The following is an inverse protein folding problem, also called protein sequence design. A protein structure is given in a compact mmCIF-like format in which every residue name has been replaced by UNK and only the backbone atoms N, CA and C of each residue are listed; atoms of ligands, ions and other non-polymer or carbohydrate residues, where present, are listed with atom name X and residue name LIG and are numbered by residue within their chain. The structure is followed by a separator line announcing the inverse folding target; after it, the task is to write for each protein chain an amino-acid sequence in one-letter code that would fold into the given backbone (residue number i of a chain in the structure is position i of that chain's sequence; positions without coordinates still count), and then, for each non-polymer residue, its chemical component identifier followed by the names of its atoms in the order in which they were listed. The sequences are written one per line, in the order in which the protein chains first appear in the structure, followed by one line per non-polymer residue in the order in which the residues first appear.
data_IF_371313945665
#
_entry.id   IF_371313945665
#
_cell.length_a   1.000
_cell.length_b   1.000
_cell.length_c   1.000
_cell.angle_alpha   90.00
_cell.angle_beta   90.00
_cell.angle_gamma   90.00
#
_symmetry.space_group_name_H-M   'P 1'
#
loop_
_entity.id
_entity.type
_entity.pdbx_description
1 polymer ?
#
# COMPACT_ATOMS: atom_id res chain seq x y z
N UNK A 1 -30.57 -15.12 13.90
CA UNK A 1 -30.60 -13.92 13.20
C UNK A 1 -31.54 -13.39 12.09
N UNK A 2 -31.29 -14.18 10.82
CA UNK A 2 -32.01 -13.96 9.75
C UNK A 2 -33.46 -15.11 9.51
N UNK A 3 -33.06 -16.02 10.69
CA UNK A 3 -34.39 -17.36 10.64
C UNK A 3 -35.98 -16.33 10.66
N UNK A 4 -37.04 -17.16 10.16
CA UNK A 4 -38.29 -16.59 10.55
C UNK A 4 -38.34 -16.89 12.20
N UNK A 5 -37.76 -17.45 12.90
CA UNK A 5 -37.99 -17.89 14.15
C UNK A 5 -36.43 -17.89 15.15
N UNK A 6 -36.20 -17.32 15.74
CA UNK A 6 -36.23 -15.78 16.79
C UNK A 6 -36.05 -14.78 15.49
N UNK A 7 -35.72 -14.85 14.68
CA UNK A 7 -35.92 -13.58 13.44
C UNK A 7 -35.52 -12.71 14.17
N UNK A 8 -34.88 -12.17 15.14
CA UNK A 8 -34.06 -10.84 15.76
C UNK A 8 -34.07 -9.74 15.32
N UNK A 9 -33.77 -9.84 13.41
CA UNK A 9 -33.55 -8.81 12.86
C UNK A 9 -34.91 -8.14 12.43
N UNK A 10 -35.72 -8.85 12.01
CA UNK A 10 -36.92 -8.56 11.88
C UNK A 10 -37.81 -8.23 12.92
N UNK A 11 -37.54 -8.43 14.06
CA UNK A 11 -38.18 -7.87 15.45
C UNK A 11 -37.72 -6.41 15.35
N UNK A 12 -35.90 -6.39 15.73
CA UNK A 12 -35.35 -5.07 15.45
C UNK A 12 -36.43 -4.02 14.70
N UNK A 13 -36.42 -4.53 13.12
CA UNK A 13 -36.52 -3.41 12.43
C UNK A 13 -38.50 -2.91 12.17
N UNK A 14 -39.38 -4.32 12.83
CA UNK A 14 -40.28 -3.92 13.15
C UNK A 14 -40.64 -2.85 14.58
N UNK A 15 -40.28 -3.33 15.70
CA UNK A 15 -39.84 -2.41 17.20
C UNK A 15 -39.97 -1.06 16.64
N UNK A 16 -38.62 -0.94 15.67
CA UNK A 16 -37.62 0.61 15.54
C UNK A 16 -38.70 1.49 14.11
N UNK A 17 -39.62 0.31 12.88
CA UNK A 17 -40.20 0.95 12.56
C UNK A 17 -38.84 1.26 11.55
N UNK A 18 -38.00 0.31 11.40
CA UNK A 18 -37.08 1.04 10.43
C UNK A 18 -37.49 0.87 8.81
N UNK A 19 -36.69 1.34 7.88
CA UNK A 19 -37.20 1.19 6.15
C UNK A 19 -36.33 -0.25 5.71
N UNK A 20 -36.95 -0.61 4.40
CA UNK A 20 -36.57 -1.57 4.11
C UNK A 20 -35.07 -1.80 4.11
N UNK A 21 -34.82 -2.41 5.22
CA UNK A 21 -33.07 -3.19 5.20
C UNK A 21 -32.67 -4.46 3.99
N UNK A 22 -31.77 -4.32 2.91
CA UNK A 22 -31.55 -5.35 2.54
C UNK A 22 -30.35 -6.01 3.26
N UNK A 23 -31.21 -7.38 4.07
CA UNK A 23 -30.37 -7.90 4.48
C UNK A 23 -29.76 -9.52 4.63
N UNK A 24 -29.81 -9.93 3.79
CA UNK A 24 -29.99 -11.41 3.60
C UNK A 24 -29.26 -12.54 2.93
N UNK A 25 -29.04 -13.74 2.99
CA UNK A 25 -28.40 -14.93 2.59
C UNK A 25 -26.91 -14.36 1.78
N UNK A 26 -27.30 -13.73 0.91
CA UNK A 26 -26.87 -13.33 -0.56
C UNK A 26 -25.67 -11.87 -0.16
N UNK A 27 -25.91 -11.22 1.10
CA UNK A 27 -24.97 -10.36 1.77
C UNK A 27 -24.29 -10.72 2.66
N UNK A 28 -23.91 -12.19 3.08
CA UNK A 28 -23.29 -13.08 3.88
C UNK A 28 -22.42 -13.40 2.73
N UNK A 29 -21.08 -12.63 3.25
CA UNK A 29 -19.33 -12.96 2.44
C UNK A 29 -18.96 -14.23 3.36
N UNK A 30 -18.81 -14.91 2.81
CA UNK A 30 -18.09 -16.32 3.37
C UNK A 30 -16.59 -16.46 3.22
N UNK A 31 -15.47 -16.53 3.77
CA UNK A 31 -14.13 -16.38 3.31
C UNK A 31 -13.80 -17.67 3.17
N UNK A 32 -12.72 -17.76 2.10
CA UNK A 32 -12.69 -18.97 1.45
C UNK A 32 -11.15 -19.61 1.91
N UNK A 33 -10.57 -20.56 1.87
CA UNK A 33 -9.23 -21.65 1.54
C UNK A 33 -8.95 -21.46 0.13
N UNK A 34 -7.68 -21.66 0.03
CA UNK A 34 -7.17 -22.27 -1.49
C UNK A 34 -7.76 -23.06 -2.32
N UNK A 35 -8.39 -23.65 -1.78
CA UNK A 35 -9.40 -24.55 -2.47
C UNK A 35 -10.70 -24.28 -2.93
N UNK A 36 -11.32 -22.73 -2.86
CA UNK A 36 -12.48 -22.59 -2.65
C UNK A 36 -13.49 -22.81 -1.65
N UNK A 37 -13.11 -23.71 -1.11
CA UNK A 37 -14.63 -23.80 -0.04
C UNK A 37 -14.45 -23.00 1.07
N UNK A 38 -15.42 -23.04 1.83
CA UNK A 38 -15.70 -21.74 3.16
C UNK A 38 -14.39 -22.61 4.11
N UNK A 39 -14.54 -21.33 4.64
CA UNK A 39 -13.19 -21.42 6.38
C UNK A 39 -13.97 -21.76 7.17
N UNK A 40 -13.90 -22.72 7.77
CA UNK A 40 -14.14 -23.30 9.15
C UNK A 40 -14.54 -22.31 10.29
N UNK A 41 -12.64 -21.60 10.35
CA UNK A 41 -11.88 -21.61 11.23
C UNK A 41 -11.07 -20.56 10.81
N UNK A 42 -10.25 -19.69 11.63
CA UNK A 42 -8.93 -18.90 11.13
C UNK A 42 -8.03 -19.27 12.45
N UNK A 43 -7.26 -20.57 12.48
CA UNK A 43 -6.54 -21.27 13.03
C UNK A 43 -4.60 -21.65 12.76
N UNK A 44 -4.73 -20.97 11.22
CA UNK A 44 -3.54 -21.89 10.58
C UNK A 44 -2.99 -19.94 10.32
N UNK A 45 -1.68 -19.86 9.50
CA UNK A 45 -0.91 -18.80 8.85
C UNK A 45 -1.75 -18.96 7.79
N UNK A 46 -1.98 -19.37 7.16
CA UNK A 46 -2.21 -19.83 5.90
C UNK A 46 -4.27 -19.19 5.74
N UNK A 47 -4.80 -19.62 6.85
CA UNK A 47 -6.55 -19.12 6.89
C UNK A 47 -6.27 -17.99 7.05
N UNK A 48 -5.35 -17.20 7.54
CA UNK A 48 -4.82 -15.60 8.72
C UNK A 48 -4.87 -15.11 6.94
N UNK A 49 -3.68 -15.87 6.09
CA UNK A 49 -3.54 -14.98 4.95
C UNK A 49 -4.92 -14.77 4.33
N UNK A 50 -5.24 -15.69 3.71
CA UNK A 50 -6.76 -16.05 3.29
C UNK A 50 -7.87 -15.36 3.77
N UNK A 51 -7.81 -15.08 5.05
CA UNK A 51 -8.88 -14.23 6.09
C UNK A 51 -8.24 -12.40 5.50
N UNK A 52 -7.48 -11.96 5.47
CA UNK A 52 -6.96 -10.98 5.20
C UNK A 52 -6.88 -10.43 3.70
N UNK A 53 -6.46 -12.02 2.38
CA UNK A 53 -6.96 -11.03 1.07
C UNK A 53 -8.16 -11.25 0.79
N UNK A 54 -8.92 -12.20 1.49
CA UNK A 54 -11.03 -12.13 1.56
C UNK A 54 -11.31 -10.67 1.86
N UNK A 55 -11.00 -10.61 3.04
CA UNK A 55 -11.40 -9.24 4.19
C UNK A 55 -11.14 -7.70 3.14
N UNK A 56 -9.51 -7.73 2.23
CA UNK A 56 -9.17 -6.88 1.61
C UNK A 56 -9.58 -6.69 0.18
N UNK A 57 -10.20 -7.85 -0.19
CA UNK A 57 -10.85 -7.66 -1.47
C UNK A 57 -11.98 -7.86 -1.38
N UNK A 58 -13.24 -7.53 0.11
CA UNK A 58 -14.34 -7.23 -0.06
C UNK A 58 -14.73 -5.53 0.37
N UNK A 59 -13.64 -5.22 0.35
CA UNK A 59 -13.67 -3.49 1.27
C UNK A 59 -12.84 -3.01 -0.46
N UNK A 60 -12.12 -3.26 -0.89
CA UNK A 60 -11.50 -2.68 -2.44
C UNK A 60 -12.96 -2.90 -3.25
N UNK A 61 -13.69 -3.83 -3.01
CA UNK A 61 -15.03 -3.77 -3.92
C UNK A 61 -15.95 -2.90 -3.00
N UNK A 62 -16.37 -3.07 -2.30
CA UNK A 62 -17.04 -2.32 -1.53
C UNK A 62 -16.90 -0.44 -2.00
N UNK A 63 -15.60 0.06 -1.85
CA UNK A 63 -15.03 1.11 -2.06
C UNK A 63 -14.94 1.38 -3.14
N UNK A 64 -15.08 0.73 -4.39
CA UNK A 64 -14.98 0.85 -6.14
C UNK A 64 -16.30 2.64 -6.15
N UNK A 65 -17.38 2.28 -5.88
CA UNK A 65 -18.31 3.23 -6.18
C UNK A 65 -17.59 4.12 -5.09
N UNK A 66 -17.58 5.70 -6.39
CA UNK A 66 -17.34 6.55 -5.71
C UNK A 66 -18.47 7.09 -5.10
N UNK A 67 -19.70 7.01 -5.09
CA UNK A 67 -21.05 8.05 -5.00
C UNK A 67 -21.52 7.18 -3.69
N UNK A 68 -20.77 6.05 -2.89
CA UNK A 68 -21.45 5.40 -1.66
C UNK A 68 -20.10 5.66 -0.85
N UNK A 69 -20.63 5.94 0.21
CA UNK A 69 -20.08 5.96 1.41
C UNK A 69 -20.49 4.68 2.54
N UNK A 70 -19.13 3.60 2.60
CA UNK A 70 -19.25 2.66 3.33
C UNK A 70 -19.21 2.55 4.77
N UNK A 71 -19.96 1.95 5.36
CA UNK A 71 -20.24 1.94 7.21
C UNK A 71 -19.42 0.61 7.45
N UNK A 72 -18.44 0.52 8.12
CA UNK A 72 -18.03 -0.94 8.74
C UNK A 72 -17.80 -0.50 10.10
N UNK A 73 -18.72 -1.82 10.83
CA UNK A 73 -18.76 -2.09 11.61
C UNK A 73 -17.96 -3.74 12.53
N UNK A 74 -17.09 -3.48 13.64
CA UNK A 74 -16.69 -4.31 14.28
C UNK A 74 -17.35 -4.75 15.68
N UNK A 75 -18.15 -6.01 15.46
CA UNK A 75 -19.32 -5.96 16.23
C UNK A 75 -18.94 -7.50 16.80
N UNK A 76 -17.47 -8.47 16.74
CA UNK A 76 -17.41 -9.40 16.83
C UNK A 76 -16.35 -10.34 15.92
N UNK A 77 -16.20 -11.24 16.14
CA UNK A 77 -15.29 -12.69 15.42
C UNK A 77 -14.39 -12.60 16.25
N UNK A 78 -13.18 -13.22 15.40
CA UNK A 78 -11.63 -13.48 16.03
C UNK A 78 -10.84 -11.82 15.52
N UNK A 79 -10.51 -11.52 16.61
CA UNK A 79 -9.54 -10.36 17.00
C UNK A 79 -8.98 -9.83 15.19
N UNK A 80 -8.23 -10.86 14.98
CA UNK A 80 -7.54 -11.35 13.21
C UNK A 80 -8.32 -10.34 12.76
N UNK A 81 -9.29 -10.51 12.29
CA UNK A 81 -10.38 -9.96 11.22
C UNK A 81 -10.69 -8.62 11.59
N UNK A 82 -11.21 -8.16 12.87
CA UNK A 82 -10.74 -6.91 13.14
C UNK A 82 -10.11 -6.04 12.87
N UNK A 83 -8.90 -6.43 12.93
CA UNK A 83 -7.28 -6.24 12.30
C UNK A 83 -7.51 -6.22 11.03
N UNK A 84 -7.89 -6.95 10.54
CA UNK A 84 -7.73 -7.06 8.87
C UNK A 84 -8.45 -6.19 8.78
N UNK A 85 -9.68 -5.60 8.43
CA UNK A 85 -10.86 -4.76 8.35
C UNK A 85 -10.23 -3.60 8.50
N UNK A 86 -9.61 -3.20 9.75
CA UNK A 86 -9.30 -1.90 10.23
C UNK A 86 -7.66 -1.62 9.03
N UNK A 87 -7.27 -2.39 8.46
CA UNK A 87 -6.05 -2.30 7.89
C UNK A 87 -6.50 -2.14 6.48
N UNK A 88 -7.52 -3.02 5.72
CA UNK A 88 -7.92 -2.77 4.67
C UNK A 88 -8.78 -1.67 4.87
N UNK A 89 -9.08 -0.62 5.49
CA UNK A 89 -10.00 0.82 5.47
C UNK A 89 -8.53 1.26 5.36
N UNK A 90 -7.37 1.36 5.70
CA UNK A 90 -6.40 1.73 5.67
C UNK A 90 -5.77 1.92 4.64
N UNK A 91 -5.73 0.86 3.57
CA UNK A 91 -5.69 1.05 2.47
C UNK A 91 -6.65 1.47 1.15
N UNK A 92 -7.45 1.24 1.69
CA UNK A 92 -8.60 0.90 0.52
C UNK A 92 -9.86 2.51 0.71
N UNK A 93 -10.22 2.25 2.27
CA UNK A 93 -10.89 3.61 2.70
C UNK A 93 -10.41 4.35 2.22
N UNK A 94 -11.93 5.63 1.90
CA UNK A 94 -11.99 6.50 1.62
C UNK A 94 -12.48 7.92 2.68
N UNK A 95 -12.30 8.80 2.51
CA UNK A 95 -12.90 10.13 3.73
C UNK A 95 -13.78 10.24 3.82
N UNK A 96 -14.78 9.66 3.15
CA UNK A 96 -16.34 9.66 3.60
C UNK A 96 -16.71 7.79 4.17
N UNK A 97 -15.92 7.17 4.29
CA UNK A 97 -15.80 5.77 4.54
C UNK A 97 -15.74 6.03 6.48
N UNK A 98 -16.30 4.98 6.88
CA UNK A 98 -16.32 4.89 8.49
C UNK A 98 -16.09 3.76 9.21
N UNK A 99 -15.09 3.78 9.93
CA UNK A 99 -14.92 2.17 11.05
C UNK A 99 -15.25 2.70 12.48
N UNK A 100 -16.43 1.66 12.92
CA UNK A 100 -17.01 2.01 14.05
C UNK A 100 -17.30 0.64 14.95
N UNK A 101 -16.98 0.81 16.55
CA UNK A 101 -17.06 -0.55 17.40
C UNK A 101 -18.88 -0.34 17.83
N UNK A 102 -19.06 -1.22 18.37
CA UNK A 102 -20.43 -1.13 18.98
C UNK A 102 -20.21 -1.58 20.32
N UNK A 103 -20.50 -0.44 21.22
CA UNK A 103 -20.40 -0.73 22.89
C UNK A 103 -21.50 -1.09 23.34
N UNK A 104 -21.44 -1.91 24.27
CA UNK A 104 -23.23 -2.05 24.94
C UNK A 104 -22.98 -2.37 26.40
N UNK A 105 -23.73 -0.92 26.63
CA UNK A 105 -23.55 -1.26 28.76
C UNK A 105 -23.54 -2.50 29.24
N UNK A 106 -22.97 -2.29 30.11
CA UNK A 106 -22.99 -3.49 31.38
C UNK A 106 -24.62 -3.64 31.95
N UNK A 107 -25.12 -4.55 32.62
CA UNK A 107 -24.47 -5.75 32.29
C UNK A 107 -24.63 -6.38 30.83
N UNK A 108 -25.00 -5.92 29.84
CA UNK A 108 -26.12 -6.64 28.38
C UNK A 108 -24.91 -7.22 27.05
N UNK A 109 -23.22 -6.53 27.72
CA UNK A 109 -22.11 -7.23 26.85
C UNK A 109 -21.62 -8.52 26.77
N UNK A 110 -22.02 -9.21 27.49
CA UNK A 110 -21.77 -10.91 27.41
C UNK A 110 -22.97 -11.91 27.75
N UNK A 111 -23.99 -11.35 28.01
CA UNK A 111 -25.41 -12.03 27.06
C UNK A 111 -25.77 -12.66 25.78
N UNK A 112 -25.81 -13.68 26.26
CA UNK A 112 -26.16 -14.36 24.89
C UNK A 112 -27.89 -14.36 24.92
N UNK A 113 -28.58 -14.06 25.61
CA UNK A 113 -29.77 -13.27 25.04
C UNK A 113 -29.83 -11.83 24.97
N UNK A 114 -29.47 -11.08 24.78
CA UNK A 114 -29.49 -9.71 23.87
C UNK A 114 -28.83 -9.24 22.63
N UNK A 115 -29.71 -8.87 21.93
CA UNK A 115 -29.27 -8.61 20.55
C UNK A 115 -29.54 -6.72 20.12
N UNK A 116 -31.02 -6.19 21.06
CA UNK A 116 -30.96 -4.79 20.82
C UNK A 116 -31.85 -4.24 22.32
N UNK A 117 -31.76 -2.75 22.47
CA UNK A 117 -32.36 -2.04 23.02
C UNK A 117 -33.74 -2.45 23.00
N UNK A 118 -34.61 -2.94 23.56
CA UNK A 118 -36.04 -2.87 23.00
C UNK A 118 -37.10 -1.61 23.72
N UNK A 119 -37.93 -1.42 22.97
CA UNK A 119 -38.42 -0.02 22.83
C UNK A 119 -39.49 -0.71 23.82
N UNK A 120 -40.13 -1.73 24.29
CA UNK A 120 -40.90 -1.93 25.60
C UNK A 120 -40.38 -3.17 26.39
N UNK A 121 -40.21 -3.03 27.83
CA UNK A 121 -39.40 -3.69 28.63
C UNK A 121 -39.55 -5.50 28.45
N UNK A 122 -38.61 -6.00 27.95
CA UNK A 122 -37.98 -7.34 27.75
C UNK A 122 -37.03 -7.33 28.64
N UNK A 123 -37.64 -8.49 30.14
CA UNK A 123 -36.65 -9.40 30.90
C UNK A 123 -35.69 -10.14 30.22
N UNK A 124 -34.72 -10.75 30.65
CA UNK A 124 -33.75 -11.23 30.21
C UNK A 124 -33.30 -11.67 32.05
N UNK A 125 -32.68 -12.88 31.60
CA UNK A 125 -32.30 -13.60 32.91
C UNK A 125 -30.79 -13.94 32.39
N UNK A 126 -29.99 -13.02 33.49
CA UNK A 126 -28.57 -12.96 33.34
C UNK A 126 -27.60 -14.75 33.95
N UNK A 127 -26.47 -14.86 33.71
CA UNK A 127 -25.55 -16.17 34.20
C UNK A 127 -26.09 -15.72 35.90
N UNK A 128 -26.06 -16.20 36.63
CA UNK A 128 -26.33 -16.04 37.73
C UNK A 128 -27.74 -15.76 38.44
N UNK A 129 -28.90 -15.64 37.70
CA UNK A 129 -30.51 -15.66 38.36
C UNK A 129 -30.59 -13.82 37.90
N UNK A 130 -29.34 -13.15 37.76
CA UNK A 130 -29.88 -11.60 37.15
C UNK A 130 -31.20 -11.51 36.71
N UNK A 131 -31.69 -10.67 37.03
CA UNK A 131 -33.07 -10.28 36.09
C UNK A 131 -32.67 -8.50 35.27
N UNK A 132 -32.58 -8.57 34.32
CA UNK A 132 -32.10 -7.27 33.11
C UNK A 132 -33.55 -7.02 32.42
N UNK A 133 -33.90 -5.80 32.06
CA UNK A 133 -34.14 -4.80 31.57
C UNK A 133 -33.37 -4.62 30.05
N UNK A 134 -33.81 -5.28 28.85
CA UNK A 134 -33.11 -4.55 27.96
C UNK A 134 -33.50 -3.54 27.30
N UNK A 135 -34.79 -2.89 27.43
CA UNK A 135 -35.04 -1.80 27.59
C UNK A 135 -34.11 -0.16 28.50
N UNK A 136 -33.72 -0.96 28.75
CA UNK A 136 -32.53 0.11 29.72
C UNK A 136 -30.83 0.01 29.18
N UNK A 137 -30.67 -1.07 28.72
CA UNK A 137 -29.46 -1.26 27.41
C UNK A 137 -28.95 -0.25 27.00
N UNK A 138 -27.95 0.39 26.91
CA UNK A 138 -27.19 1.48 26.01
C UNK A 138 -25.96 1.10 25.26
N UNK A 139 -26.68 1.44 24.13
CA UNK A 139 -25.83 0.92 22.78
C UNK A 139 -25.17 2.11 21.72
N UNK A 140 -23.97 2.09 22.17
CA UNK A 140 -22.99 3.46 21.71
C UNK A 140 -22.12 2.86 20.06
N UNK A 141 -22.56 3.42 19.32
CA UNK A 141 -21.58 3.35 18.16
C UNK A 141 -20.21 4.07 18.38
N UNK A 142 -19.13 3.78 18.91
CA UNK A 142 -17.84 4.75 18.79
C UNK A 142 -17.42 4.34 17.15
N UNK A 143 -17.38 5.80 16.94
CA UNK A 143 -16.28 6.30 15.99
C UNK A 143 -14.84 5.88 15.82
N UNK A 144 -14.07 5.00 15.19
CA UNK A 144 -12.91 4.89 15.35
C UNK A 144 -11.81 5.04 14.33
N UNK A 145 -11.29 6.39 14.36
CA UNK A 145 -10.41 6.95 13.56
C UNK A 145 -9.37 5.98 12.57
N UNK A 146 -9.61 6.23 11.12
CA UNK A 146 -8.01 5.38 10.82
C UNK A 146 -7.43 6.14 9.79
N UNK A 147 -6.15 6.02 9.15
CA UNK A 147 -5.70 6.91 7.81
C UNK A 147 -5.45 6.30 7.17
N UNK A 148 -6.33 7.21 6.13
CA UNK A 148 -6.44 6.52 4.81
C UNK A 148 -4.82 6.84 3.86
N UNK A 149 -4.22 5.16 3.25
CA UNK A 149 -3.20 5.23 2.71
C UNK A 149 -3.66 5.37 0.89
N UNK A 150 -5.20 5.15 0.36
CA UNK A 150 -5.29 5.04 -0.79
C UNK A 150 -4.48 5.87 -1.92
N UNK A 151 -4.41 7.22 -1.78
CA UNK A 151 -3.81 8.32 -2.36
C UNK A 151 -2.27 7.60 -2.72
N UNK A 152 -1.63 6.73 -2.16
CA UNK A 152 0.00 6.80 -2.00
C UNK A 152 -0.16 5.27 -2.80
N UNK A 153 -0.66 4.67 -3.18
CA UNK A 153 -1.27 3.56 -4.13
C UNK A 153 -1.16 3.57 -5.24
N UNK A 154 -0.70 2.80 -5.93
CA UNK A 154 -0.84 2.53 -7.59
C UNK A 154 -2.24 2.12 -7.65
N UNK A 155 -2.74 2.59 -8.82
CA UNK A 155 -4.25 2.35 -9.69
C UNK A 155 -4.75 1.34 -9.72
N UNK A 156 -3.58 0.46 -10.77
CA UNK A 156 -3.67 -1.13 -10.94
C UNK A 156 -3.69 -2.05 -9.65
N UNK A 157 -2.84 -1.73 -8.08
CA UNK A 157 -4.08 -2.23 -7.73
C UNK A 157 -5.41 -2.34 -6.37
N UNK A 158 -5.80 -0.48 -6.77
CA UNK A 158 -6.88 -0.01 -6.48
C UNK A 158 -7.70 -0.47 -7.70
N UNK A 159 -7.99 -1.19 -8.49
CA UNK A 159 -8.76 -1.65 -9.90
C UNK A 159 -8.53 -3.21 -10.13
N UNK A 160 -7.34 -3.73 -9.07
CA UNK A 160 -6.46 -5.16 -9.45
C UNK A 160 -7.33 -5.98 -8.79
N UNK A 161 -6.52 -7.29 -8.91
CA UNK A 161 -7.16 -8.27 -7.62
C UNK A 161 -5.22 -8.64 -7.27
N UNK A 162 -5.03 -7.47 -6.30
CA UNK A 162 -3.45 -7.41 -5.62
C UNK A 162 -4.12 -8.32 -4.37
N UNK A 163 -3.08 -9.25 -4.12
CA UNK A 163 -2.82 -9.63 -2.27
C UNK A 163 -3.03 -8.42 -1.52
N UNK A 164 -3.31 -9.19 -0.31
CA UNK A 164 -3.17 -8.05 1.02
C UNK A 164 -1.53 -8.05 0.97
N UNK A 165 -0.38 -8.52 0.96
CA UNK A 165 0.81 -8.39 1.03
C UNK A 165 1.29 -7.41 -0.02
N UNK A 166 0.94 -7.44 -1.36
CA UNK A 166 1.37 -6.74 -2.64
C UNK A 166 1.02 -5.12 -2.15
N UNK A 167 -0.08 -4.94 -1.23
CA UNK A 167 -1.16 -3.95 -1.26
C UNK A 167 -0.34 -3.35 -0.56
N UNK A 168 0.31 -3.60 1.09
CA UNK A 168 1.01 -3.53 1.99
C UNK A 168 2.33 -3.19 1.74
N UNK A 169 2.95 -3.88 0.92
CA UNK A 169 4.34 -3.40 0.50
C UNK A 169 4.19 -2.53 -0.51
N UNK A 170 3.54 -2.41 -1.56
CA UNK A 170 3.61 -0.97 -2.29
C UNK A 170 3.52 0.23 -1.46
N UNK A 171 2.15 0.26 -0.23
CA UNK A 171 2.22 0.70 0.74
C UNK A 171 3.65 1.40 1.19
N UNK A 172 4.27 0.79 1.47
CA UNK A 172 5.05 0.83 2.47
C UNK A 172 6.49 1.46 1.55
N UNK A 173 6.31 0.85 0.30
CA UNK A 173 7.30 1.91 -0.72
C UNK A 173 7.15 2.94 -0.77
N UNK A 174 5.72 3.43 -1.41
CA UNK A 174 5.61 4.56 -1.65
C UNK A 174 5.70 5.73 -0.19
N UNK A 175 5.75 4.94 1.09
CA UNK A 175 5.77 5.95 2.07
C UNK A 175 7.53 5.49 2.53
N UNK A 176 8.06 5.13 2.34
CA UNK A 176 9.69 4.79 2.60
C UNK A 176 10.48 6.38 1.52
N UNK A 177 11.91 6.53 2.09
CA UNK A 177 12.29 7.62 1.97
C UNK A 177 12.80 7.08 0.10
N UNK A 178 12.68 7.75 -0.73
CA UNK A 178 13.20 7.61 -1.86
C UNK A 178 13.97 7.36 -1.94
N UNK A 179 14.59 5.89 -2.39
CA UNK A 179 16.02 5.59 -2.58
C UNK A 179 16.18 5.11 -4.24
N UNK A 180 17.57 5.28 -5.01
CA UNK A 180 17.71 5.30 -6.43
C UNK A 180 19.24 4.06 -6.30
N UNK A 181 19.05 3.31 -7.15
CA UNK A 181 20.01 2.45 -7.03
C UNK A 181 20.11 2.10 -8.54
N UNK A 182 21.21 2.53 -9.25
CA UNK A 182 21.57 2.05 -10.81
C UNK A 182 22.67 1.07 -11.07
N UNK A 183 22.32 -0.49 -11.74
CA UNK A 183 22.92 -1.13 -12.48
C UNK A 183 23.30 -0.79 -14.00
N UNK A 184 24.60 0.37 -14.19
CA UNK A 184 24.62 0.19 -15.32
C UNK A 184 24.77 -1.01 -16.23
N UNK A 185 25.78 -1.87 -15.65
CA UNK A 185 26.05 -3.05 -16.85
C UNK A 185 24.78 -3.88 -17.15
N UNK A 186 24.02 -4.35 -15.88
CA UNK A 186 22.38 -5.23 -16.51
C UNK A 186 21.60 -3.80 -17.13
N UNK A 187 22.03 -2.89 -16.66
CA UNK A 187 20.66 -1.76 -17.86
C UNK A 187 19.48 -1.61 -16.73
N UNK A 188 19.62 -2.04 -15.79
CA UNK A 188 18.57 -2.06 -14.74
C UNK A 188 18.58 -0.87 -13.25
N UNK A 189 17.27 -0.30 -13.19
CA UNK A 189 17.05 0.79 -11.75
C UNK A 189 16.40 -0.16 -10.57
N UNK A 190 16.76 0.30 -9.56
CA UNK A 190 15.73 0.02 -8.45
C UNK A 190 15.18 1.51 -8.19
N UNK A 191 13.88 1.57 -7.97
CA UNK A 191 13.32 2.70 -7.45
C UNK A 191 11.77 2.68 -7.03
N UNK A 192 11.45 2.95 -5.65
CA UNK A 192 10.27 2.23 -5.00
C UNK A 192 10.23 0.73 -4.78
N UNK A 193 11.44 0.39 -4.47
CA UNK A 193 11.39 -1.10 -4.29
C UNK A 193 11.04 -1.77 -5.83
N UNK A 194 11.46 -0.88 -6.93
CA UNK A 194 10.80 -1.75 -7.70
C UNK A 194 12.03 -2.16 -8.94
N UNK A 195 12.63 -3.24 -9.40
CA UNK A 195 13.63 -3.20 -10.34
C UNK A 195 12.69 -3.49 -11.69
N UNK A 196 13.68 -2.38 -12.69
CA UNK A 196 12.99 -2.42 -14.10
C UNK A 196 13.94 -2.21 -14.93
N UNK A 197 14.27 -2.47 -16.12
CA UNK A 197 15.08 -2.07 -17.19
C UNK A 197 14.73 -0.76 -18.05
N UNK A 198 16.19 0.08 -18.13
CA UNK A 198 15.60 1.45 -19.23
C UNK A 198 16.62 1.23 -20.66
N UNK A 199 16.01 1.66 -21.39
CA UNK A 199 17.01 1.81 -22.59
C UNK A 199 18.11 2.54 -22.53
N UNK A 200 19.51 2.38 -23.16
CA UNK A 200 20.92 2.90 -22.77
C UNK A 200 20.56 4.53 -22.39
N UNK A 201 19.91 5.19 -23.90
CA UNK A 201 19.82 6.20 -23.91
C UNK A 201 19.23 6.93 -22.68
N UNK A 202 17.83 6.51 -22.14
CA UNK A 202 17.47 7.24 -20.94
C UNK A 202 18.49 7.20 -19.55
N UNK A 203 18.95 5.62 -19.83
CA UNK A 203 19.45 5.51 -18.48
C UNK A 203 20.82 6.06 -18.23
N UNK A 204 21.64 6.69 -19.78
CA UNK A 204 22.61 7.57 -19.55
C UNK A 204 22.15 9.05 -19.03
N UNK A 205 20.73 9.81 -19.77
CA UNK A 205 20.14 10.78 -18.92
C UNK A 205 20.36 10.68 -17.60
N UNK A 206 19.35 9.66 -17.12
CA UNK A 206 19.19 9.46 -15.76
C UNK A 206 20.40 9.80 -14.65
N UNK A 207 21.38 8.68 -15.31
CA UNK A 207 22.93 8.66 -14.70
C UNK A 207 23.63 10.16 -14.73
N UNK A 208 23.63 10.60 -15.55
CA UNK A 208 23.89 12.25 -15.81
C UNK A 208 23.88 12.73 -13.76
N UNK A 209 22.40 12.84 -14.09
CA UNK A 209 21.37 13.62 -12.96
C UNK A 209 21.63 12.93 -11.56
N UNK A 210 21.64 11.46 -11.58
CA UNK A 210 21.99 11.11 -10.50
C UNK A 210 23.22 10.74 -9.79
N UNK A 211 24.52 10.65 -10.48
CA UNK A 211 26.00 11.03 -10.28
C UNK A 211 25.97 12.90 -9.78
N UNK A 212 25.48 13.76 -10.31
CA UNK A 212 25.21 15.07 -9.79
C UNK A 212 24.94 15.07 -8.30
N UNK A 213 23.40 14.37 -8.18
CA UNK A 213 22.68 14.07 -6.82
C UNK A 213 23.67 13.69 -5.70
N UNK A 214 23.96 12.49 -6.29
CA UNK A 214 25.21 11.78 -5.79
C UNK A 214 26.81 12.57 -4.99
N UNK A 215 26.82 13.64 -5.94
CA UNK A 215 28.00 14.42 -5.84
C UNK A 215 27.76 15.95 -4.99
N UNK A 216 26.45 16.32 -5.09
CA UNK A 216 25.89 16.89 -4.28
C UNK A 216 25.94 18.52 -4.99
N UNK A 217 26.14 18.15 -6.68
CA UNK A 217 26.64 19.33 -7.58
C UNK A 217 25.17 20.27 -7.84
N UNK A 218 25.46 21.13 -8.56
CA UNK A 218 24.31 22.40 -8.76
C UNK A 218 23.37 21.42 -10.04
N UNK A 219 21.96 22.28 -10.21
CA UNK A 219 21.18 21.95 -11.05
C UNK A 219 21.72 22.48 -12.93
N UNK A 220 21.10 21.52 -13.66
CA UNK A 220 22.04 21.74 -14.50
C UNK A 220 20.87 22.72 -15.64
N UNK A 221 21.64 23.27 -17.02
CA UNK A 221 20.68 24.16 -17.61
C UNK A 221 20.30 22.78 -18.78
N UNK A 222 19.33 23.15 -19.61
CA UNK A 222 19.25 22.63 -20.49
C UNK A 222 20.08 23.15 -22.06
N UNK A 223 20.59 22.06 -22.53
CA UNK A 223 20.82 22.73 -23.72
C UNK A 223 20.07 23.85 -24.64
N UNK A 224 20.35 24.68 -25.47
CA UNK A 224 19.28 25.82 -25.96
C UNK A 224 18.84 25.25 -27.34
N UNK A 225 17.53 25.41 -27.87
CA UNK A 225 17.42 24.40 -29.03
C UNK A 225 18.07 24.98 -30.08
N UNK A 226 18.30 24.52 -31.07
CA UNK A 226 19.23 24.10 -32.28
C UNK A 226 20.67 24.98 -32.13
N UNK A 227 20.90 25.06 -30.93
CA UNK A 227 22.26 25.53 -30.76
C UNK A 227 23.07 23.97 -30.05
N UNK A 228 24.14 23.34 -30.63
CA UNK A 228 24.69 22.22 -30.40
C UNK A 228 25.12 22.85 -29.13
N UNK A 229 25.66 21.98 -27.82
CA UNK A 229 26.17 22.28 -26.78
C UNK A 229 27.19 20.67 -26.38
N UNK A 230 28.34 21.09 -26.89
CA UNK A 230 29.31 20.14 -26.60
C UNK A 230 29.76 19.60 -25.09
N UNK A 231 29.40 20.52 -24.08
CA UNK A 231 29.84 20.14 -23.02
C UNK A 231 28.32 19.37 -22.04
N UNK A 232 27.08 19.52 -22.81
CA UNK A 232 26.43 18.18 -22.74
C UNK A 232 26.76 16.85 -23.03
N UNK A 233 26.84 16.94 -24.82
CA UNK A 233 27.33 15.85 -25.26
C UNK A 233 28.46 14.87 -24.58
N UNK A 234 29.68 15.87 -24.08
CA UNK A 234 30.51 14.88 -23.08
C UNK A 234 29.73 14.40 -21.53
N UNK A 235 29.15 15.01 -20.61
CA UNK A 235 28.37 14.47 -19.95
C UNK A 235 27.72 13.54 -20.23
N UNK A 236 27.14 12.98 -21.80
CA UNK A 236 25.76 12.29 -21.98
C UNK A 236 26.83 10.84 -22.28
N UNK A 237 28.17 11.39 -23.28
CA UNK A 237 28.60 10.09 -23.83
C UNK A 237 29.16 9.66 -22.64
N UNK A 238 30.32 10.40 -21.75
CA UNK A 238 30.68 9.60 -20.22
C UNK A 238 29.65 8.54 -19.84
N UNK A 239 28.72 8.81 -19.64
CA UNK A 239 27.59 7.59 -18.72
C UNK A 239 27.04 6.66 -19.91
N UNK A 240 26.92 6.87 -21.36
CA UNK A 240 26.98 6.00 -22.14
C UNK A 240 27.66 5.09 -22.44
N UNK A 241 29.40 5.62 -22.67
CA UNK A 241 30.55 4.67 -22.20
C UNK A 241 30.43 3.51 -21.15
N UNK A 242 29.83 4.36 -19.69
CA UNK A 242 29.73 3.35 -18.71
C UNK A 242 28.62 2.29 -18.90
N UNK A 243 27.78 2.66 -19.42
CA UNK A 243 26.52 1.65 -19.53
C UNK A 243 27.11 0.37 -20.75
N UNK A 244 27.66 1.31 -22.20
CA UNK A 244 28.05 0.41 -23.00
C UNK A 244 29.28 -0.52 -22.98
N UNK A 245 30.05 -0.72 -21.64
CA UNK A 245 31.54 -1.17 -21.14
C UNK A 245 32.61 -0.87 -22.43
N UNK A 246 33.34 -2.23 -21.95
CA UNK A 246 34.44 -1.75 -22.76
C UNK A 246 34.60 -2.46 -24.13
N UNK A 247 33.41 -2.79 -24.64
CA UNK A 247 32.95 -3.45 -26.44
C UNK A 247 31.94 -3.27 -26.61
N UNK A 248 31.18 -2.15 -26.23
CA UNK A 248 29.93 -1.52 -26.69
C UNK A 248 30.15 -0.92 -27.83
N UNK A 249 29.28 -0.79 -29.05
CA UNK A 249 29.44 -0.16 -30.26
C UNK A 249 28.52 1.19 -29.95
N UNK A 250 29.19 2.54 -29.95
CA UNK A 250 28.25 4.24 -29.70
C UNK A 250 28.67 4.65 -30.60
N UNK A 251 29.05 3.70 -32.01
CA UNK A 251 29.20 4.83 -32.96
C UNK A 251 28.19 5.57 -33.51
N UNK A 252 27.32 4.81 -33.76
CA UNK A 252 25.47 5.66 -34.13
C UNK A 252 25.29 7.00 -33.02
N UNK A 253 25.75 6.70 -32.42
CA UNK A 253 25.37 7.92 -30.97
C UNK A 253 26.36 9.06 -31.04
N UNK A 254 27.71 8.34 -31.24
CA UNK A 254 28.42 9.37 -31.61
C UNK A 254 28.27 10.32 -32.75
N UNK A 255 28.25 9.52 -33.62
CA UNK A 255 27.49 10.61 -34.58
C UNK A 255 26.42 11.22 -34.95
N UNK A 256 25.38 10.67 -34.19
CA UNK A 256 24.00 11.66 -34.26
C UNK A 256 24.90 13.05 -32.52
N UNK A 257 25.33 13.10 -32.07
CA UNK A 257 26.07 13.74 -31.17
C UNK A 257 27.33 14.43 -31.95
N UNK A 258 27.72 14.38 -33.46
CA UNK A 258 28.90 14.98 -33.65
C UNK A 258 28.82 16.36 -33.59
N UNK A 259 27.87 16.81 -33.70
CA UNK A 259 27.78 18.66 -33.61
C UNK A 259 27.94 18.58 -32.07
N UNK A 260 27.04 18.36 -31.27
CA UNK A 260 26.89 17.98 -29.81
C UNK A 260 25.44 18.04 -29.10
N UNK A 261 24.74 18.03 -28.52
CA UNK A 261 23.49 17.96 -28.05
C UNK A 261 22.83 19.37 -28.06
N UNK A 262 21.68 18.85 -28.78
CA UNK A 262 20.95 20.49 -28.95
C UNK A 262 19.23 20.48 -27.64
N UNK A 263 19.05 20.89 -27.74
CA UNK A 263 17.61 21.19 -26.81
C UNK A 263 16.31 20.71 -27.58
N UNK A 264 16.65 20.06 -28.86
CA UNK A 264 15.63 18.93 -29.11
C UNK A 264 15.83 17.59 -28.72
N UNK A 265 17.17 17.38 -29.12
CA UNK A 265 17.49 15.81 -28.44
C UNK A 265 17.53 15.24 -26.77
N UNK A 266 17.85 16.39 -26.24
CA UNK A 266 17.79 16.73 -24.59
C UNK A 266 16.29 16.27 -24.46
N UNK A 267 15.20 17.05 -24.86
CA UNK A 267 13.87 17.16 -24.37
C UNK A 267 13.11 15.97 -24.60
N UNK A 268 13.17 15.51 -26.22
CA UNK A 268 13.30 14.10 -26.21
C UNK A 268 13.14 13.08 -25.30
N UNK A 269 14.49 12.89 -25.24
CA UNK A 269 15.41 11.98 -24.01
C UNK A 269 14.33 12.08 -22.90
N UNK A 270 14.35 13.48 -22.17
CA UNK A 270 13.57 13.51 -20.87
C UNK A 270 12.36 13.44 -21.32
N UNK A 271 11.59 13.45 -21.91
CA UNK A 271 9.92 13.20 -22.15
C UNK A 271 10.04 11.78 -21.48
N UNK A 272 10.81 11.04 -22.95
CA UNK A 272 10.80 8.85 -23.25
C UNK A 272 10.64 9.04 -21.82
N UNK A 273 12.13 9.53 -20.67
CA UNK A 273 12.50 8.83 -19.76
C UNK A 273 11.22 9.31 -18.41
N UNK A 274 10.89 10.54 -18.64
CA UNK A 274 9.79 11.09 -17.95
C UNK A 274 8.47 9.95 -17.82
N UNK A 275 7.85 9.45 -18.93
CA UNK A 275 7.16 8.91 -19.23
C UNK A 275 7.34 7.15 -19.04
N UNK A 276 8.14 6.57 -19.06
CA UNK A 276 8.70 5.39 -18.18
C UNK A 276 8.89 5.26 -17.05
N UNK A 277 9.37 6.80 -16.22
CA UNK A 277 9.80 6.57 -15.04
C UNK A 277 7.55 6.26 -14.37
N UNK A 278 7.28 6.89 -14.69
CA UNK A 278 5.29 6.93 -14.15
C UNK A 278 4.93 5.81 -15.02
N UNK A 279 5.30 5.45 -15.87
CA UNK A 279 4.94 4.18 -16.19
C UNK A 279 5.17 2.93 -14.95
N UNK A 280 6.27 2.63 -14.75
CA UNK A 280 6.69 2.05 -13.97
C UNK A 280 6.61 2.05 -12.42
N UNK A 281 6.65 3.55 -12.09
CA UNK A 281 6.50 3.72 -10.82
C UNK A 281 5.10 4.18 -10.35
N UNK A 282 4.36 4.37 -11.31
CA UNK A 282 3.14 5.24 -10.64
C UNK A 282 3.11 6.63 -10.19
N UNK A 283 2.20 6.38 -9.01
CA UNK A 283 1.84 7.82 -8.28
C UNK A 283 3.69 7.72 -7.33
N UNK A 284 4.70 6.69 -7.14
CA UNK A 284 5.81 6.73 -6.71
C UNK A 284 6.82 7.60 -7.08
N UNK A 285 6.31 7.84 -8.16
CA UNK A 285 7.96 8.36 -9.65
C UNK A 285 8.12 9.56 -8.99
N UNK A 286 7.22 10.73 -8.52
CA UNK A 286 7.27 11.81 -8.37
C UNK A 286 9.08 12.27 -8.11
N UNK A 287 9.43 11.55 -6.92
CA UNK A 287 11.13 11.87 -6.32
C UNK A 287 12.43 11.54 -7.20
N UNK A 288 11.83 10.54 -8.46
CA UNK A 288 12.47 9.91 -9.23
C UNK A 288 12.80 10.96 -10.63
N UNK A 289 11.72 11.63 -10.75
CA UNK A 289 11.56 12.96 -11.80
C UNK A 289 12.99 13.55 -11.88
N UNK A 290 13.43 13.88 -12.53
CA UNK A 290 13.91 15.06 -12.96
C UNK A 290 13.31 16.62 -13.09
N UNK A 291 13.22 17.04 -12.22
CA UNK A 291 12.97 18.39 -11.64
C UNK A 291 13.37 19.57 -12.41
N UNK A 292 12.61 20.50 -13.46
CA UNK A 292 13.45 21.46 -14.15
C UNK A 292 13.48 23.04 -12.95
N UNK A 293 13.02 22.56 -11.56
CA UNK A 293 12.82 23.75 -11.11
C UNK A 293 11.45 24.74 -10.69
N UNK A 294 10.84 24.45 -11.59
CA UNK A 294 9.38 25.02 -11.98
C UNK A 294 9.43 27.06 -12.19
N UNK A 295 10.91 27.65 -12.03
CA UNK A 295 11.04 28.64 -12.41
C UNK A 295 11.99 28.65 -13.73
N UNK A 296 12.03 29.84 -14.27
CA UNK A 296 12.51 30.29 -15.27
C UNK A 296 13.73 31.34 -14.86
N UNK A 297 15.17 30.76 -15.38
CA UNK A 297 16.32 29.96 -16.23
C UNK A 297 15.78 28.81 -15.47
N UNK A 298 15.26 27.47 -16.38
CA UNK A 298 14.60 26.16 -15.82
C UNK A 298 15.86 25.76 -15.75
N UNK A 299 16.17 24.99 -14.76
CA UNK A 299 17.60 23.93 -14.41
C UNK A 299 16.67 22.81 -13.74
N UNK A 300 17.62 21.69 -14.42
CA UNK A 300 16.96 20.57 -14.21
C UNK A 300 17.80 19.69 -13.22
N UNK A 301 17.23 18.70 -11.91
CA UNK A 301 17.77 17.79 -10.95
C UNK A 301 17.15 16.45 -10.85
N UNK A 302 18.05 15.89 -10.27
CA UNK A 302 17.63 14.75 -9.67
C UNK A 302 17.37 15.07 -8.55
N UNK A 303 16.48 15.34 -7.37
CA UNK A 303 15.88 16.06 -5.92
C UNK A 303 16.19 15.10 -5.24
N UNK A 304 17.02 13.43 -5.55
CA UNK A 304 17.11 12.71 -4.33
C UNK A 304 18.36 13.54 -3.59
N UNK A 305 18.57 13.03 -2.15
CA UNK A 305 19.65 12.95 -1.79
C UNK A 305 20.37 12.38 -1.52
N UNK A 306 21.94 12.91 -1.58
CA UNK A 306 22.94 12.31 -1.94
C UNK A 306 23.22 10.58 -1.46
N UNK A 307 23.03 10.71 -0.28
CA UNK A 307 23.13 9.26 0.40
C UNK A 307 22.05 8.08 -0.50
N UNK A 308 20.77 8.79 -0.80
CA UNK A 308 19.71 8.11 -1.52
C UNK A 308 20.18 7.69 -3.12
N UNK A 309 21.31 7.97 -3.45
CA UNK A 309 22.15 7.31 -4.57
C UNK A 309 22.94 6.77 -4.91
N UNK A 310 22.97 5.27 -5.37
CA UNK A 310 24.17 4.90 -5.62
C UNK A 310 24.36 3.77 -6.71
N UNK A 311 25.45 3.32 -7.44
CA UNK A 311 25.62 2.74 -8.13
C UNK A 311 26.26 1.35 -7.68
N UNK A 312 25.33 -0.07 -8.36
CA UNK A 312 25.84 -1.43 -7.96
C UNK A 312 25.56 -2.24 -8.82
N UNK A 313 25.63 -3.57 -8.75
CA UNK A 313 24.44 -4.93 -9.47
C UNK A 313 23.47 -4.81 -8.58
N UNK A 314 22.54 -4.98 -9.32
CA UNK A 314 20.82 -5.61 -8.47
C UNK A 314 21.09 -7.12 -8.30
N UNK A 315 20.94 -7.85 -8.01
CA UNK A 315 20.64 -9.49 -7.76
C UNK A 315 19.13 -9.64 -8.97
N UNK A 316 19.84 -10.50 -9.86
CA UNK A 316 18.86 -10.84 -10.43
C UNK A 316 17.84 -11.76 -9.09
N UNK A 317 16.54 -11.27 -9.87
CA UNK A 317 15.27 -11.91 -8.81
C UNK A 317 14.84 -12.87 -9.78
N UNK A 318 15.62 -14.19 -9.78
CA UNK A 318 15.19 -15.48 -9.70
C UNK A 318 13.45 -15.73 -9.51
N UNK A 319 12.43 -15.49 -10.21
CA UNK A 319 10.95 -15.77 -9.50
C UNK A 319 10.91 -17.21 -8.88
N UNK A 320 10.02 -17.53 -7.68
CA UNK A 320 10.69 -18.57 -6.99
C UNK A 320 11.52 -18.62 -6.30
N UNK A 321 11.42 -18.61 -4.59
CA UNK A 321 11.83 -18.88 -3.64
C UNK A 321 11.11 -19.26 -2.84
N UNK A 322 10.44 -20.81 -2.83
CA UNK A 322 9.75 -21.14 -1.56
C UNK A 322 11.11 -20.57 -0.42
N UNK A 323 10.89 -20.05 0.71
CA UNK A 323 12.02 -19.82 1.36
C UNK A 323 11.47 -21.09 2.90
N UNK A 324 11.70 -22.42 2.42
CA UNK A 324 12.39 -23.30 3.44
C UNK A 324 13.11 -22.41 4.79
N UNK A 325 12.97 -21.28 5.68
CA UNK A 325 14.06 -21.19 6.64
C UNK A 325 15.26 -22.23 7.27
N UNK A 326 16.10 -22.83 6.62
CA UNK A 326 17.24 -22.85 7.30
C UNK A 326 18.13 -21.97 8.23
N UNK A 327 17.58 -21.44 9.26
CA UNK A 327 18.66 -20.86 9.93
C UNK A 327 20.40 -21.20 9.78
N UNK A 328 20.90 -20.16 9.60
CA UNK A 328 22.36 -20.22 9.62
C UNK A 328 22.98 -19.82 10.92
N UNK A 329 23.74 -20.55 12.12
CA UNK A 329 24.20 -20.71 12.70
C UNK A 329 24.46 -18.81 13.58
N UNK A 330 24.35 -18.33 14.15
CA UNK A 330 24.80 -16.79 14.46
C UNK A 330 26.16 -16.54 14.68
N UNK A 331 27.12 -15.64 14.31
CA UNK A 331 27.68 -14.86 15.05
C UNK A 331 27.70 -14.51 16.37
N UNK A 332 29.07 -14.90 17.28
CA UNK A 332 29.07 -14.67 18.32
C UNK A 332 28.46 -13.32 18.91
N UNK A 333 27.89 -13.21 19.70
CA UNK A 333 27.41 -11.86 20.90
C UNK A 333 27.92 -11.00 20.32
N UNK A 334 27.07 -9.93 20.16
CA UNK A 334 27.12 -8.24 20.25
C UNK A 334 25.56 -7.99 20.81
N UNK A 335 25.30 -7.66 22.15
CA UNK A 335 24.00 -7.50 22.89
C UNK A 335 22.97 -6.90 22.02
N UNK A 336 22.20 -7.85 20.78
CA UNK A 336 20.71 -6.89 21.20
C UNK A 336 19.70 -7.04 22.60
N UNK A 337 18.89 -5.56 22.33
CA UNK A 337 18.24 -4.91 23.82
C UNK A 337 16.82 -6.52 23.32
N UNK A 338 16.70 -7.09 24.24
CA UNK A 338 15.43 -8.08 24.17
C UNK A 338 14.48 -7.68 23.49
N UNK A 339 13.65 -8.40 22.72
CA UNK A 339 12.44 -7.62 22.35
C UNK A 339 11.27 -7.42 23.44
N UNK A 340 10.89 -6.11 23.45
CA UNK A 340 9.74 -5.78 24.35
C UNK A 340 8.87 -6.36 24.21
N UNK A 341 8.54 -7.33 24.85
CA UNK A 341 6.86 -8.31 24.22
C UNK A 341 6.17 -6.97 24.89
N UNK A 342 5.32 -6.56 23.92
CA UNK A 342 4.04 -5.44 24.87
C UNK A 342 2.83 -6.73 25.03
N UNK A 343 2.13 -6.97 25.85
CA UNK A 343 1.11 -7.05 26.29
C UNK A 343 0.35 -6.45 26.50
N UNK A 344 -0.61 -6.16 25.87
CA UNK A 344 -1.80 -5.03 25.66
C UNK A 344 -2.89 -5.61 26.41
N UNK A 345 -2.80 -6.09 27.81
CA UNK A 345 -3.92 -7.01 28.60
C UNK A 345 -5.59 -6.18 27.90
N UNK A 346 -6.46 -6.69 27.81
CA UNK A 346 -7.64 -5.70 27.73
C UNK A 346 -8.27 -5.69 29.47
N UNK A 347 -8.28 -4.45 29.64
CA UNK A 347 -8.85 -3.93 30.98
C UNK A 347 -9.49 -4.74 31.37
N UNK A 348 -9.51 -5.73 32.99
CA UNK A 348 -10.88 -6.46 33.09
C UNK A 348 -12.70 -5.80 32.97
N UNK A 349 -13.52 -6.50 32.74
CA UNK A 349 -14.66 -5.58 33.15
C UNK A 349 -14.49 -5.75 34.57
N UNK A 350 -14.75 -4.34 35.54
CA UNK A 350 -15.04 -3.88 36.45
C UNK A 350 -15.48 -4.83 37.44
N UNK A 351 -14.89 -4.64 38.44
CA UNK A 351 -15.55 -5.53 39.67
C UNK A 351 -16.93 -4.80 40.35
#
# INVERSE_FOLDING_TARGET
MLSETPGWFHHLCRDYALPSIRFSADTIHVLEDADGRPLDDIRSPEDNRRAADGITALIREFTADADCALHVSIAGGRKTMGFFLGYALSLYGRPQDKLSHVLVSAPFESSSGFYYPTPIRHVLELPGGRLVDSAQAQVTLAELPFVSLRHGLPEALLTGRASYNETVEAARHALAPAELQIDLASRRVLAAGKVFSLPPAELALLSVFARRALCGQPPLAAPAKEVPDGDWKARYLVELRWIAGTFGDLDKTEDALRHGMDGGYFSAHLSKLKKILKRELGPAAAPYLISDGGSRPRRYRLALRPAAVWYGALEATTGTRSAATTIPPAPAASRQPAPIDVTIDPIPPGA
#
